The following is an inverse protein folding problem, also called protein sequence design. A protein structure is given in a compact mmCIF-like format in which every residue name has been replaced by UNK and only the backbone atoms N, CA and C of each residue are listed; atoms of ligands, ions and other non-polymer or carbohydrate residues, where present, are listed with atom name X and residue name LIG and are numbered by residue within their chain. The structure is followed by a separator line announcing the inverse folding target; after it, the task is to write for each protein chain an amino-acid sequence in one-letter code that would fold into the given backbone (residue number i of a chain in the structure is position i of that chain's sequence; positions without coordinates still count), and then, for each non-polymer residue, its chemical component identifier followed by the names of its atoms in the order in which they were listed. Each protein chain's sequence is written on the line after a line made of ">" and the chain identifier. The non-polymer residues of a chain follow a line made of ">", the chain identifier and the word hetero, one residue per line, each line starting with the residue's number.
data_IF_297059540694
#
_entry.id   IF_297059540694
#
_cell.length_a   1.000
_cell.length_b   1.000
_cell.length_c   1.000
_cell.angle_alpha   90.00
_cell.angle_beta   90.00
_cell.angle_gamma   90.00
#
_symmetry.space_group_name_H-M   'P 1'
#
loop_
_entity.id
_entity.type
_entity.pdbx_description
1 polymer ?
#
# COMPACT_ATOMS: atom_id res chain seq x y z
N UNK A 1 31.63 35.45 32.97
CA UNK A 1 31.11 34.80 31.83
C UNK A 1 30.67 33.57 31.89
N UNK A 2 29.11 33.21 32.23
CA UNK A 2 28.74 31.78 31.78
C UNK A 2 28.39 31.50 30.57
N UNK A 3 28.88 30.56 30.13
CA UNK A 3 28.99 29.69 28.53
C UNK A 3 27.55 28.58 28.82
N UNK A 4 26.62 29.28 28.27
CA UNK A 4 25.15 28.38 28.10
C UNK A 4 25.41 27.79 26.60
N UNK A 5 25.85 26.34 27.21
CA UNK A 5 25.48 25.70 26.05
C UNK A 5 23.95 25.60 26.06
N UNK A 6 23.36 25.83 25.45
CA UNK A 6 22.06 25.08 24.67
C UNK A 6 22.26 23.92 23.42
N UNK A 7 22.04 22.89 24.27
CA UNK A 7 22.07 21.63 23.40
C UNK A 7 21.20 21.47 22.04
N UNK A 8 21.11 21.68 21.63
CA UNK A 8 20.06 21.64 20.75
C UNK A 8 20.12 20.29 20.41
N UNK A 9 18.93 19.66 20.32
CA UNK A 9 18.61 17.95 19.92
C UNK A 9 17.97 18.00 19.12
N UNK A 10 18.81 17.28 17.64
CA UNK A 10 18.09 17.36 17.33
C UNK A 10 16.82 16.34 16.88
N UNK A 11 15.73 17.03 16.77
CA UNK A 11 14.35 16.68 16.89
C UNK A 11 13.81 15.72 15.57
N UNK A 12 14.25 14.24 15.85
CA UNK A 12 14.28 13.12 14.54
C UNK A 12 12.40 13.12 14.60
N UNK A 13 11.47 13.38 13.44
CA UNK A 13 10.22 13.20 13.23
C UNK A 13 10.91 11.73 12.74
N UNK A 14 9.91 10.76 13.42
CA UNK A 14 9.83 9.43 13.31
C UNK A 14 8.60 9.40 12.32
N UNK A 15 8.84 9.28 10.80
CA UNK A 15 8.16 8.83 9.52
C UNK A 15 7.07 7.47 9.95
N UNK A 16 6.27 7.58 11.10
CA UNK A 16 4.81 6.66 11.01
C UNK A 16 4.57 6.05 9.28
N UNK A 17 5.28 4.47 8.92
CA UNK A 17 4.35 4.22 7.63
C UNK A 17 3.18 3.69 8.33
N UNK A 18 2.05 4.31 7.93
CA UNK A 18 0.66 4.49 7.80
C UNK A 18 0.16 3.02 7.45
N UNK A 19 -0.22 1.91 7.80
CA UNK A 19 -0.54 1.11 7.67
C UNK A 19 -2.07 1.33 7.71
N UNK A 20 -2.57 0.97 5.96
CA UNK A 20 -3.86 1.51 5.29
C UNK A 20 -5.19 0.18 6.32
N UNK A 21 -6.00 0.33 6.79
CA UNK A 21 -6.99 0.05 7.22
C UNK A 21 -7.10 -1.66 6.53
N UNK A 22 -8.02 -2.98 7.06
CA UNK A 22 -7.89 -3.57 6.08
C UNK A 22 -9.13 -3.85 5.23
N UNK A 23 -8.90 -3.72 4.15
CA UNK A 23 -10.26 -3.65 3.21
C UNK A 23 -10.89 -5.18 2.98
N UNK A 24 -11.96 -5.15 3.37
CA UNK A 24 -12.94 -6.53 2.88
C UNK A 24 -13.35 -6.42 1.38
N UNK A 25 -13.51 -7.70 0.59
CA UNK A 25 -13.79 -8.09 -0.56
C UNK A 25 -14.33 -8.84 -0.56
N UNK A 26 -15.69 -9.47 -1.95
CA UNK A 26 -16.46 -10.78 -2.16
C UNK A 26 -15.04 -11.18 -2.89
N UNK A 27 -14.98 -12.80 -3.08
CA UNK A 27 -14.36 -13.54 -3.94
C UNK A 27 -14.89 -13.73 -5.12
N UNK A 28 -14.45 -14.05 -6.47
CA UNK A 28 -14.99 -13.67 -8.14
C UNK A 28 -14.77 -12.72 -8.24
N UNK A 29 -14.85 -11.47 -8.02
CA UNK A 29 -14.55 -10.21 -8.61
C UNK A 29 -14.35 -10.16 -9.87
N UNK A 30 -14.93 -9.76 -10.55
CA UNK A 30 -14.15 -9.53 -12.18
C UNK A 30 -12.87 -8.81 -11.89
N UNK A 31 -11.87 -9.12 -13.33
CA UNK A 31 -11.04 -9.06 -13.58
C UNK A 31 -10.92 -7.04 -13.89
N UNK A 32 -10.44 -6.29 -13.12
CA UNK A 32 -10.23 -4.60 -13.51
C UNK A 32 -11.14 -3.90 -11.94
N UNK A 33 -11.97 -5.01 -11.77
CA UNK A 33 -12.35 -4.47 -10.77
C UNK A 33 -11.66 -3.61 -9.84
N UNK A 34 -12.07 -2.05 -9.12
CA UNK A 34 -11.63 -0.97 -8.14
C UNK A 34 -12.07 -1.96 -7.12
N UNK A 35 -11.11 -2.11 -5.84
CA UNK A 35 -10.63 -2.20 -4.81
C UNK A 35 -10.87 -1.02 -3.86
N UNK A 36 -9.99 -0.03 -4.22
CA UNK A 36 -10.03 1.22 -3.77
C UNK A 36 -9.16 2.52 -4.63
N UNK A 37 -9.33 3.81 -4.56
CA UNK A 37 -8.43 4.65 -4.65
C UNK A 37 -7.37 5.10 -3.85
N UNK A 38 -5.92 5.38 -4.56
CA UNK A 38 -4.82 5.44 -3.96
C UNK A 38 -4.41 7.03 -3.89
N UNK A 39 -5.24 7.69 -2.60
CA UNK A 39 -4.94 9.09 -2.88
C UNK A 39 -4.03 9.52 -1.48
N UNK A 40 -2.92 9.76 -1.59
CA UNK A 40 -2.15 10.80 -0.25
C UNK A 40 -2.82 12.23 -0.71
N UNK A 41 -3.26 12.73 -0.29
CA UNK A 41 -3.11 14.21 0.27
C UNK A 41 -1.86 14.65 0.82
N UNK A 42 -0.71 14.83 0.20
CA UNK A 42 0.54 15.90 1.29
C UNK A 42 -0.04 16.90 0.77
N UNK A 43 -0.61 17.67 1.96
CA UNK A 43 -0.99 18.99 2.08
C UNK A 43 0.12 19.84 1.10
N UNK A 44 0.11 21.01 0.30
CA UNK A 44 1.20 21.82 -0.16
C UNK A 44 2.27 20.76 -1.15
N UNK A 45 1.72 19.60 -1.71
CA UNK A 45 2.87 18.93 -2.99
C UNK A 45 1.87 18.44 -4.22
N UNK A 46 2.39 19.69 -4.80
CA UNK A 46 1.99 19.39 -6.42
C UNK A 46 2.50 18.66 -7.20
N UNK A 47 3.25 17.31 -6.13
CA UNK A 47 4.10 16.25 -7.22
C UNK A 47 3.08 15.58 -7.62
N UNK A 48 3.13 14.49 -8.99
CA UNK A 48 2.73 13.45 -9.30
C UNK A 48 3.55 12.34 -8.50
N UNK A 49 2.07 11.57 -7.36
CA UNK A 49 2.75 10.58 -6.72
C UNK A 49 2.53 9.20 -7.72
N UNK A 50 4.04 8.31 -7.94
CA UNK A 50 3.63 7.56 -8.67
C UNK A 50 3.72 6.08 -7.38
N UNK A 51 2.67 5.22 -7.81
CA UNK A 51 2.09 3.98 -6.86
C UNK A 51 2.78 2.25 -7.89
N UNK A 52 3.34 1.54 -6.74
CA UNK A 52 3.59 0.25 -7.33
C UNK A 52 3.36 -0.72 -6.43
N UNK A 53 2.85 -1.95 -6.88
CA UNK A 53 3.38 -2.82 -6.16
C UNK A 53 3.97 -3.61 -5.37
N UNK A 54 4.96 -3.73 -4.49
CA UNK A 54 5.60 -4.27 -4.06
C UNK A 54 5.62 -5.88 -4.53
N UNK A 55 6.60 -6.27 -5.28
CA UNK A 55 5.96 -7.59 -5.88
C UNK A 55 5.77 -8.58 -4.80
N UNK A 56 4.89 -9.04 -5.24
CA UNK A 56 4.58 -10.30 -4.22
C UNK A 56 5.31 -11.33 -3.79
N UNK A 57 5.61 -11.75 -2.47
CA UNK A 57 6.14 -13.23 -2.11
C UNK A 57 6.53 -14.20 -3.05
N UNK A 58 4.95 -14.58 -3.72
CA UNK A 58 4.81 -15.47 -4.58
C UNK A 58 4.17 -15.14 -6.12
N UNK A 59 4.48 -16.00 -6.87
CA UNK A 59 3.64 -15.94 -7.97
C UNK A 59 2.14 -16.20 -8.06
N UNK A 60 1.69 -17.20 -7.02
CA UNK A 60 0.47 -17.05 -6.60
C UNK A 60 -0.04 -16.14 -6.22
N UNK A 61 0.33 -14.96 -5.39
CA UNK A 61 -0.32 -13.96 -4.60
C UNK A 61 -0.47 -12.85 -5.83
N UNK A 62 0.29 -13.02 -7.19
CA UNK A 62 0.19 -11.53 -8.18
C UNK A 62 -1.43 -11.62 -8.78
N UNK A 63 -2.42 -11.34 -7.65
CA UNK A 63 -3.85 -11.39 -7.41
C UNK A 63 -4.14 -9.46 -7.78
N UNK A 64 -3.05 -8.87 -7.59
CA UNK A 64 -3.67 -7.39 -7.62
C UNK A 64 -3.03 -6.66 -8.39
N UNK A 65 -3.10 -5.64 -8.79
CA UNK A 65 -2.24 -4.72 -9.60
C UNK A 65 -2.70 -3.10 -9.65
N UNK A 66 -2.01 -2.00 -9.75
CA UNK A 66 -2.12 -0.66 -9.86
C UNK A 66 -2.49 -0.22 -11.07
N UNK A 67 -3.47 0.51 -11.05
CA UNK A 67 -4.13 1.20 -12.36
C UNK A 67 -3.28 2.59 -12.27
N UNK A 68 -2.72 2.97 -12.92
CA UNK A 68 -1.65 4.15 -13.00
C UNK A 68 -2.62 5.08 -13.32
N UNK A 69 -3.56 4.96 -13.90
CA UNK A 69 -4.45 6.15 -14.82
C UNK A 69 -5.76 6.23 -14.21
N UNK A 70 -5.85 5.83 -13.12
CA UNK A 70 -7.20 6.31 -12.27
C UNK A 70 -6.63 5.94 -10.68
N UNK A 71 -4.89 5.99 -10.86
CA UNK A 71 -4.68 5.54 -8.89
C UNK A 71 -5.48 4.91 -8.42
N UNK A 72 -5.53 3.64 -9.22
CA UNK A 72 -6.55 2.45 -7.83
C UNK A 72 -5.72 1.27 -8.07
N UNK A 73 -6.02 0.83 -6.58
CA UNK A 73 -5.78 -0.85 -6.63
C UNK A 73 -7.27 -1.77 -7.27
N UNK A 74 -6.39 -2.65 -8.13
CA UNK A 74 -7.50 -3.35 -9.01
C UNK A 74 -7.28 -4.98 -8.86
N UNK A 75 -8.08 -5.62 -9.44
CA UNK A 75 -7.95 -7.02 -9.75
C UNK A 75 -7.37 -7.30 -10.81
N UNK A 76 -6.37 -8.11 -10.33
CA UNK A 76 -5.93 -8.52 -11.60
C UNK A 76 -5.87 -9.86 -12.60
N UNK A 77 -6.16 -10.84 -11.72
CA UNK A 77 -7.09 -12.13 -11.28
C UNK A 77 -7.91 -12.74 -10.49
N UNK A 78 -8.92 -13.90 -10.94
CA UNK A 78 -9.54 -14.46 -9.98
C UNK A 78 -9.04 -14.87 -8.92
N UNK A 79 -9.99 -14.49 -7.80
CA UNK A 79 -9.62 -14.30 -6.57
C UNK A 79 -10.74 -15.65 -5.98
N UNK A 80 -10.50 -16.73 -5.53
CA UNK A 80 -11.35 -17.94 -5.54
C UNK A 80 -10.71 -18.47 -3.76
N UNK A 81 -11.64 -18.38 -2.83
CA UNK A 81 -11.31 -18.17 -1.32
C UNK A 81 -10.91 -19.73 -1.36
N UNK A 82 -11.25 -20.71 -1.45
CA UNK A 82 -10.89 -22.03 -1.77
C UNK A 82 -9.34 -22.38 -1.76
N UNK A 83 -8.91 -21.87 -3.03
CA UNK A 83 -7.53 -21.98 -3.72
C UNK A 83 -6.70 -21.43 -2.99
N UNK A 84 -6.71 -19.87 -2.29
CA UNK A 84 -6.24 -19.14 -1.70
C UNK A 84 -6.01 -19.56 -0.05
N UNK A 85 -6.99 -19.16 0.40
CA UNK A 85 -7.29 -19.56 1.72
C UNK A 85 -6.96 -20.64 2.23
N UNK A 86 -7.52 -22.02 1.61
CA UNK A 86 -7.71 -22.98 2.31
C UNK A 86 -5.98 -23.68 2.52
N UNK A 87 -5.32 -23.20 1.33
CA UNK A 87 -3.88 -23.87 1.32
C UNK A 87 -3.14 -23.24 2.95
N UNK A 88 -3.22 -21.91 3.24
CA UNK A 88 -2.69 -21.55 4.34
C UNK A 88 -3.12 -22.30 6.44
N UNK A 89 -4.33 -22.96 5.88
CA UNK A 89 -5.07 -23.58 7.17
C UNK A 89 -5.31 -22.08 8.47
N UNK A 90 -5.36 -21.05 8.17
CA UNK A 90 -5.77 -19.82 8.81
C UNK A 90 -7.28 -19.71 8.93
N UNK A 91 -7.53 -19.29 9.97
CA UNK A 91 -8.94 -18.78 10.68
C UNK A 91 -9.17 -17.54 10.04
N UNK A 92 -8.40 -17.17 9.32
CA UNK A 92 -8.89 -15.45 8.78
C UNK A 92 -7.86 -15.48 7.62
N UNK A 93 -8.65 -15.41 6.31
CA UNK A 93 -8.04 -15.23 4.97
C UNK A 93 -7.49 -13.31 5.29
N UNK A 94 -6.42 -13.37 4.71
CA UNK A 94 -5.69 -12.31 4.84
C UNK A 94 -4.72 -12.25 3.94
N UNK A 95 -4.67 -11.36 2.89
CA UNK A 95 -3.98 -11.05 1.97
C UNK A 95 -2.62 -9.88 2.12
N UNK A 96 -1.75 -10.08 2.31
CA UNK A 96 -0.67 -8.88 3.13
C UNK A 96 -0.13 -8.09 1.65
N UNK A 97 -0.67 -6.81 1.36
CA UNK A 97 -0.11 -5.85 0.22
C UNK A 97 0.94 -5.16 0.71
N UNK A 98 1.62 -5.22 0.10
CA UNK A 98 2.43 -3.93 0.40
C UNK A 98 2.53 -2.99 -1.13
N UNK A 99 2.52 -1.56 -0.74
CA UNK A 99 2.58 -0.75 -1.79
C UNK A 99 3.54 0.51 -1.68
N UNK A 100 4.54 0.54 -2.64
CA UNK A 100 5.55 1.34 -2.52
C UNK A 100 4.56 2.73 -3.31
N UNK A 101 5.68 4.29 -2.70
CA UNK A 101 5.21 5.26 -3.67
C UNK A 101 6.32 6.03 -3.80
N UNK A 102 6.86 6.72 -4.98
CA UNK A 102 7.41 7.54 -5.11
C UNK A 102 7.07 8.67 -5.72
N UNK A 103 7.87 9.82 -5.54
CA UNK A 103 7.95 11.14 -6.09
C UNK A 103 8.53 11.40 -7.38
N UNK A 104 7.90 12.00 -7.94
CA UNK A 104 8.79 12.24 -9.21
C UNK A 104 8.99 13.65 -9.36
N UNK A 105 10.61 14.34 -8.70
CA UNK A 105 10.81 15.63 -8.32
C UNK A 105 11.32 16.31 -10.03
N UNK A 106 10.66 16.76 -10.68
CA UNK A 106 10.91 17.82 -11.66
C UNK A 106 11.13 18.85 -11.09
#
# INVERSE_FOLDING_TARGET
>A
MIFLFFSILPFVSSQTIKQLNEISINEELPIGSIITFLTDKIPNLDQSLEYDLVTPVSSELDLFSIDHTRQSLIIKKRIDYEQICTKTNSTHCIIPISIAFSNHDT
#
